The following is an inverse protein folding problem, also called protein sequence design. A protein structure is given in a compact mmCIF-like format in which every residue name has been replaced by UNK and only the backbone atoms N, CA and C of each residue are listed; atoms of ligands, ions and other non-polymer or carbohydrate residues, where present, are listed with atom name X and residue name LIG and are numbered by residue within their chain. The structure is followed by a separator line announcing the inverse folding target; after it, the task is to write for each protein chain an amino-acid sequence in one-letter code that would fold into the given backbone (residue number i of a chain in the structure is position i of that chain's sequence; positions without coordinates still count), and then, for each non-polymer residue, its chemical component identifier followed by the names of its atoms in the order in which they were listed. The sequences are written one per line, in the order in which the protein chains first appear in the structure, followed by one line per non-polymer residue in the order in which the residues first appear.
data_IF_368269839842
#
_entry.id   IF_368269839842
#
_cell.length_a   1.000
_cell.length_b   1.000
_cell.length_c   1.000
_cell.angle_alpha   90.00
_cell.angle_beta   90.00
_cell.angle_gamma   90.00
#
_symmetry.space_group_name_H-M   'P 1'
#
loop_
_entity.id
_entity.type
_entity.pdbx_description
1 polymer ?
#
# COMPACT_ATOMS: atom_id res chain seq x y z
N UNK A 1 14.94 -27.08 -8.49
CA UNK A 1 16.13 -27.36 -7.70
C UNK A 1 15.99 -26.90 -5.74
N UNK A 2 17.06 -28.09 -5.25
CA UNK A 2 16.61 -28.48 -4.22
C UNK A 2 16.97 -27.44 -2.79
N UNK A 3 16.84 -26.23 -2.86
CA UNK A 3 16.98 -25.18 -1.73
C UNK A 3 17.60 -25.17 -0.48
N UNK A 4 16.47 -26.89 0.40
CA UNK A 4 17.02 -27.23 1.10
C UNK A 4 18.15 -27.53 1.23
N UNK A 5 19.30 -27.68 0.39
CA UNK A 5 20.89 -28.57 0.76
C UNK A 5 21.40 -26.90 1.15
N UNK A 6 21.53 -25.94 0.80
CA UNK A 6 22.07 -24.45 0.85
C UNK A 6 21.61 -23.40 1.94
N UNK A 7 20.49 -24.02 2.41
CA UNK A 7 20.17 -23.40 3.91
C UNK A 7 20.96 -23.36 5.10
N UNK A 8 21.60 -22.37 5.69
CA UNK A 8 22.15 -22.79 6.86
C UNK A 8 21.41 -23.21 7.75
N UNK A 9 21.88 -24.50 8.54
CA UNK A 9 21.50 -25.33 9.87
C UNK A 9 20.64 -24.57 10.78
N UNK A 10 21.00 -23.46 11.49
CA UNK A 10 20.41 -21.94 12.25
C UNK A 10 19.49 -21.57 11.80
N UNK A 11 19.18 -21.68 10.32
CA UNK A 11 18.03 -21.34 9.36
C UNK A 11 16.59 -22.24 9.66
N UNK A 12 17.75 -23.36 9.24
CA UNK A 12 16.22 -24.59 9.39
C UNK A 12 15.80 -24.63 10.49
N UNK A 13 16.58 -24.44 11.58
CA UNK A 13 15.80 -24.93 12.95
C UNK A 13 14.81 -23.65 13.14
N UNK A 14 15.57 -22.27 12.51
CA UNK A 14 14.49 -21.21 12.92
C UNK A 14 13.15 -21.44 11.97
N UNK A 15 13.09 -21.99 10.82
CA UNK A 15 11.77 -21.71 10.38
C UNK A 15 11.11 -22.93 10.65
N UNK A 16 11.58 -23.83 11.12
CA UNK A 16 10.85 -25.06 11.39
C UNK A 16 10.05 -24.90 13.03
N UNK A 17 10.46 -24.38 13.89
CA UNK A 17 10.52 -23.31 15.07
C UNK A 17 9.58 -22.37 15.01
N UNK A 18 9.47 -21.53 13.89
CA UNK A 18 8.56 -20.39 12.98
C UNK A 18 7.01 -20.94 12.79
N UNK A 19 7.13 -21.89 12.19
CA UNK A 19 6.46 -22.59 11.21
C UNK A 19 5.38 -23.54 13.10
N UNK A 20 5.99 -24.26 13.71
CA UNK A 20 5.32 -24.38 14.76
C UNK A 20 4.56 -23.97 15.49
N UNK A 21 5.60 -22.57 16.01
CA UNK A 21 4.74 -21.83 17.17
C UNK A 21 4.83 -20.78 17.03
N UNK A 22 4.59 -19.94 15.30
CA UNK A 22 4.31 -18.73 15.27
C UNK A 22 4.11 -18.67 13.66
N UNK A 23 2.99 -19.49 12.98
CA UNK A 23 2.78 -19.30 11.98
C UNK A 23 2.31 -18.27 11.00
N UNK A 24 1.64 -17.70 11.49
CA UNK A 24 1.24 -16.00 11.22
C UNK A 24 2.85 -15.63 10.73
N UNK A 25 4.03 -15.50 10.99
CA UNK A 25 5.13 -14.78 11.02
C UNK A 25 5.96 -15.81 10.11
N UNK A 26 5.65 -17.26 10.09
CA UNK A 26 6.18 -17.92 9.03
C UNK A 26 5.89 -17.51 7.72
N UNK A 27 3.92 -17.77 7.32
CA UNK A 27 3.56 -17.33 6.27
C UNK A 27 3.83 -15.94 5.72
N UNK A 28 3.63 -15.26 6.73
CA UNK A 28 4.08 -13.83 6.06
C UNK A 28 5.66 -13.77 5.52
N UNK A 29 6.75 -14.76 5.65
CA UNK A 29 7.76 -14.22 5.03
C UNK A 29 8.57 -13.14 5.45
N UNK A 30 8.36 -12.86 6.96
CA UNK A 30 9.10 -11.60 7.15
C UNK A 30 10.56 -11.52 7.20
N UNK A 31 11.13 -12.62 7.78
CA UNK A 31 12.69 -12.43 8.07
C UNK A 31 13.29 -12.77 6.79
N UNK A 32 12.35 -13.28 5.53
CA UNK A 32 13.26 -12.76 4.35
C UNK A 32 12.84 -11.52 3.59
N UNK A 33 11.85 -10.74 3.99
CA UNK A 33 11.76 -9.54 3.87
C UNK A 33 12.64 -8.48 4.53
N UNK A 34 13.17 -8.89 5.68
CA UNK A 34 14.05 -8.20 6.43
C UNK A 34 15.49 -8.22 6.17
N UNK A 35 15.76 -9.46 5.62
CA UNK A 35 16.90 -9.65 5.01
C UNK A 35 17.75 -9.17 3.86
N UNK A 36 16.26 -9.39 2.63
CA UNK A 36 16.67 -8.24 1.49
C UNK A 36 16.47 -6.85 2.07
N UNK A 37 15.35 -6.45 2.71
CA UNK A 37 15.40 -5.13 2.95
C UNK A 37 16.97 -4.32 3.73
N UNK A 38 17.45 -5.13 4.49
CA UNK A 38 18.73 -5.01 5.19
C UNK A 38 19.99 -4.32 4.25
N UNK A 39 20.01 -5.74 3.43
CA UNK A 39 20.63 -6.66 2.14
C UNK A 39 20.72 -5.12 1.26
N UNK A 40 19.51 -4.77 0.68
CA UNK A 40 19.80 -3.68 -0.55
C UNK A 40 19.54 -2.46 0.06
N UNK A 41 19.24 -2.53 1.42
CA UNK A 41 19.36 -0.56 1.90
C UNK A 41 20.86 -0.29 1.71
N UNK A 42 21.59 -1.55 2.66
CA UNK A 42 23.12 -1.45 3.03
C UNK A 42 23.83 -1.45 1.20
N UNK A 43 23.49 -2.02 0.65
CA UNK A 43 23.87 -1.96 -0.93
C UNK A 43 23.94 -0.53 -1.54
N UNK A 44 22.69 -0.08 -1.49
CA UNK A 44 22.05 1.24 -2.39
C UNK A 44 22.67 2.61 -1.15
N UNK A 45 23.11 2.23 0.24
CA UNK A 45 23.90 3.66 0.67
C UNK A 45 25.00 3.30 0.23
N UNK A 46 25.71 2.85 0.66
CA UNK A 46 27.13 2.59 0.39
C UNK A 46 27.76 2.67 -1.07
N UNK A 47 26.45 2.40 -2.22
CA UNK A 47 26.66 2.60 -3.50
C UNK A 47 26.50 3.89 -3.84
N UNK A 48 25.37 4.10 -3.62
CA UNK A 48 25.56 5.52 -3.70
C UNK A 48 25.82 6.67 -3.21
N UNK A 49 26.41 6.65 -1.50
CA UNK A 49 27.47 7.36 -1.54
C UNK A 49 29.01 7.17 -2.06
N UNK A 50 29.26 6.06 -3.36
CA UNK A 50 30.56 6.16 -3.66
C UNK A 50 29.80 6.48 -5.07
N UNK A 51 29.03 6.74 -5.81
CA UNK A 51 28.74 7.32 -6.76
C UNK A 51 28.46 9.01 -6.75
N UNK A 52 28.20 9.03 -5.77
CA UNK A 52 27.14 10.52 -5.62
C UNK A 52 28.78 11.15 -4.82
N UNK A 53 29.73 10.75 -4.92
CA UNK A 53 31.42 11.46 -4.37
C UNK A 53 32.24 12.57 -5.42
N UNK A 54 30.61 13.43 -4.83
CA UNK A 54 31.30 14.54 -5.83
C UNK A 54 32.20 15.85 -5.21
N UNK A 55 33.55 16.11 -5.50
CA UNK A 55 34.19 16.96 -5.11
C UNK A 55 33.89 18.72 -4.85
N UNK A 56 32.34 18.74 -5.80
CA UNK A 56 31.76 20.19 -5.37
C UNK A 56 30.84 20.05 -5.84
N UNK A 57 29.83 21.22 -5.25
CA UNK A 57 28.57 22.11 -4.69
C UNK A 57 27.74 21.92 -6.98
N UNK A 58 28.71 22.37 -7.83
CA UNK A 58 28.27 22.69 -9.02
C UNK A 58 27.90 21.45 -9.83
N UNK A 59 28.33 20.62 -9.10
CA UNK A 59 28.87 19.21 -10.03
C UNK A 59 27.44 18.02 -9.77
N UNK A 60 26.81 18.68 -8.72
CA UNK A 60 25.82 17.41 -8.07
C UNK A 60 24.42 17.48 -8.85
N UNK A 61 24.37 16.36 -9.46
CA UNK A 61 23.54 15.70 -10.73
C UNK A 61 22.31 15.13 -9.74
N UNK A 62 22.11 15.51 -8.56
CA UNK A 62 20.77 15.32 -7.50
C UNK A 62 19.17 14.84 -8.39
N UNK A 63 18.73 15.47 -9.39
CA UNK A 63 17.80 15.19 -10.13
C UNK A 63 17.97 13.86 -10.53
N UNK A 64 18.97 13.85 -11.57
CA UNK A 64 19.83 12.51 -12.04
C UNK A 64 19.56 11.33 -11.28
N UNK A 65 20.20 11.29 -9.83
CA UNK A 65 20.52 10.41 -9.17
C UNK A 65 19.53 9.95 -8.56
N UNK A 66 18.74 10.91 -8.13
CA UNK A 66 17.37 10.65 -7.48
C UNK A 66 16.83 10.00 -8.55
N UNK A 67 16.45 10.14 -9.79
CA UNK A 67 15.52 9.73 -10.71
C UNK A 67 15.86 8.35 -11.47
N UNK A 68 17.40 7.85 -11.21
CA UNK A 68 17.87 6.57 -11.49
C UNK A 68 17.79 5.61 -10.40
N UNK A 69 18.21 6.29 -9.03
CA UNK A 69 18.00 4.97 -7.86
C UNK A 69 16.64 5.08 -7.41
N UNK A 70 15.55 6.07 -7.29
CA UNK A 70 14.73 5.73 -7.36
C UNK A 70 14.04 5.01 -8.25
N UNK A 71 13.95 4.93 -9.49
CA UNK A 71 13.92 3.72 -10.41
C UNK A 71 13.90 3.00 -10.41
N UNK A 72 15.22 2.44 -10.36
CA UNK A 72 15.46 1.11 -10.16
C UNK A 72 14.79 0.90 -8.44
N UNK A 73 15.13 1.11 -7.40
CA UNK A 73 14.94 0.91 -5.90
C UNK A 73 13.34 0.68 -6.54
N UNK A 74 12.33 1.50 -7.25
CA UNK A 74 10.88 1.19 -7.31
C UNK A 74 10.51 0.13 -7.94
N UNK A 75 11.26 -0.02 -8.93
CA UNK A 75 10.78 -1.70 -9.98
C UNK A 75 12.01 -3.07 -8.98
N UNK A 76 12.81 -2.49 -8.66
CA UNK A 76 13.29 -3.87 -7.80
C UNK A 76 12.40 -4.22 -6.52
N UNK A 77 11.84 -3.67 -5.69
CA UNK A 77 11.01 -3.48 -4.67
C UNK A 77 9.64 -3.75 -5.25
N UNK A 78 9.14 -3.58 -6.65
CA UNK A 78 7.98 -3.85 -7.11
C UNK A 78 7.80 -5.47 -7.36
N UNK A 79 9.23 -5.56 -8.23
CA UNK A 79 9.07 -7.17 -8.68
C UNK A 79 8.96 -7.83 -7.01
N UNK A 80 10.44 -7.58 -6.26
CA UNK A 80 9.72 -8.21 -5.22
C UNK A 80 8.82 -8.62 -4.34
N UNK A 81 7.69 -7.38 -4.62
CA UNK A 81 6.32 -7.59 -3.91
C UNK A 81 5.70 -8.49 -4.85
N UNK A 82 5.56 -8.58 -6.34
CA UNK A 82 4.59 -9.70 -6.97
C UNK A 82 5.50 -10.90 -6.29
N UNK A 83 6.92 -11.21 -6.09
CA UNK A 83 7.21 -12.13 -5.63
C UNK A 83 6.84 -12.82 -4.70
N UNK A 84 6.73 -12.23 -3.64
CA UNK A 84 6.26 -12.19 -2.03
C UNK A 84 4.68 -12.84 -2.34
N UNK A 85 3.73 -11.83 -3.33
CA UNK A 85 2.50 -11.99 -3.48
C UNK A 85 2.35 -13.62 -4.17
N UNK A 86 3.04 -13.91 -4.82
CA UNK A 86 3.10 -14.91 -5.77
C UNK A 86 3.41 -16.34 -4.26
N UNK A 87 4.18 -16.14 -3.42
CA UNK A 87 4.63 -16.91 -2.95
C UNK A 87 3.33 -17.09 -1.41
N UNK A 88 2.93 -15.85 -1.50
CA UNK A 88 1.20 -15.76 -0.56
C UNK A 88 0.22 -16.72 -1.10
N UNK A 89 0.08 -16.90 -2.66
CA UNK A 89 -1.02 -17.38 -3.30
C UNK A 89 -0.25 -18.92 -2.95
N UNK A 90 0.84 -19.38 -3.26
CA UNK A 90 1.04 -20.59 -3.54
C UNK A 90 0.33 -21.42 -1.70
N UNK A 91 0.78 -20.29 -0.84
CA UNK A 91 0.53 -21.40 0.55
C UNK A 91 -1.02 -21.58 1.06
N UNK A 92 -2.30 -21.23 0.45
CA UNK A 92 -3.58 -21.65 0.61
C UNK A 92 -4.21 -21.79 1.77
N UNK A 93 -3.61 -20.31 2.60
CA UNK A 93 -4.35 -20.44 4.09
C UNK A 93 -5.43 -19.69 3.98
N UNK A 94 -6.42 -20.68 4.83
CA UNK A 94 -7.65 -20.55 5.36
C UNK A 94 -7.77 -19.34 6.58
N UNK A 95 -7.85 -17.82 6.01
CA UNK A 95 -7.93 -17.06 6.90
C UNK A 95 -9.53 -16.91 7.86
N UNK A 96 -10.16 -17.17 7.24
CA UNK A 96 -11.88 -17.04 7.68
C UNK A 96 -12.33 -17.70 8.96
N UNK A 97 -11.45 -18.17 9.63
CA UNK A 97 -11.89 -18.65 10.64
C UNK A 97 -11.07 -17.65 11.85
N UNK A 98 -10.09 -16.80 11.63
CA UNK A 98 -9.68 -15.82 12.33
C UNK A 98 -10.36 -15.17 13.02
N UNK A 99 -9.77 -15.10 14.06
CA UNK A 99 -10.50 -13.72 15.55
C UNK A 99 -10.36 -12.36 14.80
N UNK A 100 -10.76 -11.28 14.84
CA UNK A 100 -10.87 -9.89 14.66
C UNK A 100 -9.34 -9.46 14.90
N UNK A 101 -8.53 -9.78 16.21
CA UNK A 101 -7.49 -9.46 16.54
C UNK A 101 -6.51 -10.66 15.56
N UNK A 102 -6.68 -11.58 15.80
CA UNK A 102 -5.35 -12.35 14.50
C UNK A 102 -5.48 -12.11 13.02
N UNK A 103 -7.15 -11.88 12.45
CA UNK A 103 -6.67 -11.14 11.15
C UNK A 103 -6.03 -9.91 11.37
N UNK A 104 -6.66 -8.86 11.92
CA UNK A 104 -5.72 -7.40 12.24
C UNK A 104 -4.19 -7.54 12.43
N UNK A 105 -4.04 -8.40 12.74
CA UNK A 105 -2.06 -8.86 12.93
C UNK A 105 -1.79 -9.69 11.93
N UNK A 106 -2.32 -10.28 11.22
CA UNK A 106 -1.73 -11.02 9.55
C UNK A 106 -1.55 -9.54 8.58
N UNK A 107 -2.68 -8.95 8.78
CA UNK A 107 -2.45 -7.41 8.07
C UNK A 107 -1.61 -6.92 8.02
N UNK A 108 -1.05 -6.61 9.44
CA UNK A 108 -0.19 -5.54 9.93
C UNK A 108 0.83 -6.19 9.56
N UNK A 109 0.89 -7.93 9.23
CA UNK A 109 2.46 -8.19 9.38
C UNK A 109 3.00 -7.72 7.72
N UNK A 110 2.04 -8.38 6.65
CA UNK A 110 1.81 -8.22 5.36
C UNK A 110 1.97 -6.70 4.98
N UNK A 111 1.61 -5.83 5.65
CA UNK A 111 1.90 -4.29 5.59
C UNK A 111 3.25 -4.23 5.77
N UNK A 112 4.05 -4.28 6.93
CA UNK A 112 5.24 -4.53 7.05
C UNK A 112 6.03 -5.23 6.52
N UNK A 113 5.45 -6.31 5.92
CA UNK A 113 6.11 -6.87 4.57
C UNK A 113 6.35 -5.80 3.53
N UNK A 114 5.14 -5.44 3.46
CA UNK A 114 5.71 -4.58 2.02
C UNK A 114 6.36 -3.37 2.34
N UNK A 115 6.50 -2.59 3.41
CA UNK A 115 7.03 -1.64 3.90
C UNK A 115 8.34 -1.93 3.74
N UNK A 116 8.67 -3.02 3.95
CA UNK A 116 10.29 -3.87 4.27
C UNK A 116 10.61 -3.48 2.90
N UNK A 117 9.89 -4.07 2.23
CA UNK A 117 10.60 -4.49 0.41
C UNK A 117 10.62 -2.95 -0.07
N UNK A 118 9.99 -2.32 0.67
CA UNK A 118 10.40 -0.49 -0.21
C UNK A 118 11.54 -0.05 0.90
N UNK A 119 12.18 -0.63 1.82
CA UNK A 119 13.34 0.27 3.03
C UNK A 119 14.11 0.78 2.53
N UNK A 120 14.83 -0.10 1.09
CA UNK A 120 16.34 -0.04 0.44
C UNK A 120 15.73 1.66 -0.24
N UNK A 121 15.03 2.61 -0.50
CA UNK A 121 14.48 4.26 -0.77
C UNK A 121 14.70 4.60 0.30
N UNK A 122 14.54 4.08 1.67
CA UNK A 122 14.81 5.27 2.50
C UNK A 122 16.10 5.70 2.68
N UNK A 123 17.04 4.83 1.95
CA UNK A 123 18.47 5.58 1.89
C UNK A 123 18.90 6.66 1.02
N UNK A 124 17.72 6.91 0.39
CA UNK A 124 17.79 8.31 -0.93
C UNK A 124 17.43 9.41 0.24
N UNK A 125 16.79 9.25 1.56
CA UNK A 125 16.42 10.29 2.58
C UNK A 125 17.56 10.33 3.74
N UNK A 126 18.08 9.39 3.44
CA UNK A 126 19.28 9.24 4.75
C UNK A 126 20.65 9.82 4.76
N UNK A 127 20.70 10.61 3.34
CA UNK A 127 22.12 11.15 2.82
C UNK A 127 23.31 10.38 2.25
N UNK A 128 22.23 8.73 1.97
CA UNK A 128 23.45 7.96 1.03
C UNK A 128 23.42 8.27 -0.46
N UNK A 129 22.39 9.18 -0.91
CA UNK A 129 22.10 8.99 -2.31
C UNK A 129 21.89 10.57 -2.64
N UNK A 130 21.24 11.01 -1.40
CA UNK A 130 20.99 12.99 -2.03
C UNK A 130 21.89 13.30 -0.89
N UNK A 131 22.52 14.77 -1.21
CA UNK A 131 22.85 15.62 -0.07
C UNK A 131 22.65 16.70 0.20
N UNK A 132 20.95 16.90 -0.93
CA UNK A 132 20.69 18.47 -0.99
C UNK A 132 19.41 18.34 -0.23
N UNK A 133 19.14 18.94 0.61
CA UNK A 133 18.09 18.70 1.67
C UNK A 133 16.88 19.18 0.90
N UNK A 134 16.11 20.08 -0.29
CA UNK A 134 15.05 19.91 -1.18
C UNK A 134 15.03 18.46 -1.71
N UNK A 135 15.78 17.88 -2.18
CA UNK A 135 15.52 16.94 -2.68
C UNK A 135 15.45 15.60 -1.84
N UNK A 136 15.86 15.64 -1.12
CA UNK A 136 15.75 15.17 0.63
C UNK A 136 14.61 14.66 0.98
N UNK A 137 13.85 16.45 0.88
CA UNK A 137 12.09 16.67 1.39
C UNK A 137 11.38 16.02 0.20
N UNK A 138 11.80 15.74 -1.06
CA UNK A 138 10.97 15.23 -1.96
C UNK A 138 10.77 13.68 -2.23
N UNK A 139 12.22 13.03 -1.63
CA UNK A 139 12.12 11.83 -1.06
C UNK A 139 11.39 11.29 -0.13
N UNK A 140 11.40 11.86 1.22
CA UNK A 140 10.09 11.93 1.80
C UNK A 140 8.96 11.89 1.27
N UNK A 141 8.26 12.40 0.38
CA UNK A 141 7.26 12.59 0.20
C UNK A 141 6.63 11.59 -1.28
N UNK A 142 7.62 10.77 -1.48
CA UNK A 142 7.58 9.98 -2.53
C UNK A 142 7.41 8.64 -0.99
N UNK A 143 8.64 8.71 0.18
CA UNK A 143 8.28 7.56 0.72
C UNK A 143 6.99 7.42 1.47
N UNK A 144 6.38 8.60 1.82
CA UNK A 144 4.78 8.34 2.24
C UNK A 144 3.91 7.75 1.40
N UNK A 145 4.15 8.22 -0.36
CA UNK A 145 3.29 7.65 -1.28
C UNK A 145 3.18 6.39 -0.58
N UNK A 146 4.56 5.58 -0.53
CA UNK A 146 4.49 4.17 -0.72
C UNK A 146 3.89 3.55 0.90
N UNK A 147 4.33 4.06 1.64
CA UNK A 147 3.35 4.01 2.59
C UNK A 147 1.91 3.55 2.94
N UNK A 148 1.10 4.64 1.85
CA UNK A 148 0.03 4.73 1.55
C UNK A 148 -0.58 3.57 0.49
N UNK A 149 0.41 3.85 -0.82
CA UNK A 149 0.69 2.59 -1.79
C UNK A 149 0.83 1.36 -0.34
N UNK A 150 1.51 0.53 0.27
CA UNK A 150 1.33 -0.37 0.80
C UNK A 150 0.33 -1.10 1.46
N UNK A 151 -1.24 -0.18 1.90
CA UNK A 151 -1.88 -0.55 2.31
C UNK A 151 -2.78 -1.42 1.36
N UNK A 152 -3.29 -0.96 0.25
CA UNK A 152 -4.35 -2.21 -0.65
C UNK A 152 -3.32 -3.06 -0.83
N UNK A 153 -1.98 -3.20 -0.95
CA UNK A 153 -1.44 -4.57 -1.52
C UNK A 153 -1.48 -5.82 0.26
N UNK A 154 -1.59 -5.02 1.12
CA UNK A 154 -1.86 -5.58 2.52
C UNK A 154 -2.81 -6.96 2.49
N UNK A 155 -3.95 -6.29 1.84
CA UNK A 155 -4.97 -7.02 1.24
C UNK A 155 -5.17 -8.15 0.52
N UNK A 156 -4.29 -8.03 -0.19
CA UNK A 156 -4.22 -8.79 -1.63
C UNK A 156 -4.10 -10.40 -1.23
N UNK A 157 -3.18 -10.78 -0.20
CA UNK A 157 -3.35 -11.91 0.19
C UNK A 157 -4.64 -12.67 0.81
N UNK A 158 -5.62 -12.01 1.33
CA UNK A 158 -6.45 -12.61 1.26
C UNK A 158 -7.67 -13.07 0.60
N UNK A 159 -7.84 -11.64 -0.61
CA UNK A 159 -9.03 -11.57 -1.55
C UNK A 159 -8.22 -12.10 -2.68
N UNK A 160 -7.05 -12.34 -3.67
CA UNK A 160 -5.97 -12.70 -4.37
C UNK A 160 -7.14 -14.39 -4.53
N UNK A 161 -6.94 -15.26 -3.86
CA UNK A 161 -7.23 -16.30 -3.72
C UNK A 161 -9.01 -16.67 -4.42
N UNK A 162 -9.32 -15.85 -3.79
CA UNK A 162 -11.01 -15.29 -4.56
C UNK A 162 -11.44 -15.76 -5.86
N UNK A 163 -10.21 -14.90 -6.74
CA UNK A 163 -10.19 -14.47 -7.54
C UNK A 163 -9.56 -15.40 -8.84
N UNK A 164 -9.65 -15.83 -10.06
CA UNK A 164 -9.19 -16.19 -10.94
C UNK A 164 -7.94 -14.64 -11.24
N UNK A 165 -6.63 -14.86 -11.82
CA UNK A 165 -5.69 -13.94 -12.03
C UNK A 165 -6.46 -12.75 -12.74
N UNK A 166 -6.55 -13.00 -14.10
CA UNK A 166 -7.41 -13.02 -15.02
C UNK A 166 -8.69 -11.75 -14.41
N UNK A 167 -9.36 -12.07 -13.70
CA UNK A 167 -10.37 -11.95 -13.40
C UNK A 167 -10.08 -10.27 -11.71
N UNK A 168 -8.67 -10.35 -11.17
CA UNK A 168 -8.11 -9.38 -10.82
C UNK A 168 -7.82 -7.84 -12.31
N UNK A 169 -6.86 -8.78 -12.57
CA UNK A 169 -5.84 -7.85 -13.66
C UNK A 169 -7.14 -7.03 -14.10
N UNK A 170 -8.52 -7.83 -15.04
CA UNK A 170 -9.30 -6.97 -15.28
C UNK A 170 -10.21 -6.16 -14.69
N UNK A 171 -10.69 -6.59 -13.01
CA UNK A 171 -11.14 -5.41 -12.37
C UNK A 171 -10.55 -4.37 -12.11
N UNK A 172 -9.05 -4.49 -11.57
CA UNK A 172 -7.86 -3.36 -11.58
C UNK A 172 -8.12 -1.66 -12.74
N UNK A 173 -8.04 -2.91 -14.45
CA UNK A 173 -7.68 -2.48 -15.67
C UNK A 173 -9.44 -1.61 -15.82
N UNK A 174 -10.42 -2.13 -15.20
CA UNK A 174 -11.61 -1.86 -15.80
C UNK A 174 -11.92 -0.35 -14.41
N UNK A 175 -11.47 -0.95 -13.35
CA UNK A 175 -11.37 0.08 -12.54
C UNK A 175 -10.58 1.50 -12.76
N UNK A 176 -9.13 1.21 -13.74
CA UNK A 176 -8.39 2.27 -13.23
C UNK A 176 -8.89 3.10 -15.07
N UNK A 177 -9.65 2.64 -16.01
CA UNK A 177 -10.66 2.95 -16.84
C UNK A 177 -11.68 3.95 -16.59
N UNK A 178 -12.12 3.63 -15.27
CA UNK A 178 -13.38 4.09 -14.73
C UNK A 178 -13.21 5.66 -14.48
N UNK A 179 -12.15 5.60 -13.21
CA UNK A 179 -11.20 6.48 -12.80
C UNK A 179 -10.68 7.20 -13.73
N UNK A 180 -10.27 6.97 -15.02
CA UNK A 180 -9.92 7.62 -16.11
C UNK A 180 -11.29 8.41 -16.68
N UNK A 181 -12.01 8.13 -16.86
CA UNK A 181 -13.36 8.10 -17.07
C UNK A 181 -14.20 9.37 -15.87
N UNK A 182 -13.90 9.29 -15.30
CA UNK A 182 -14.41 10.45 -14.42
C UNK A 182 -13.49 11.41 -14.34
N UNK A 183 -12.56 11.85 -14.19
CA UNK A 183 -11.35 12.31 -14.37
C UNK A 183 -11.94 13.19 -15.78
N UNK A 184 -11.71 12.73 -16.59
CA UNK A 184 -12.19 13.19 -18.27
C UNK A 184 -13.55 14.07 -17.99
N UNK A 185 -14.64 13.68 -17.30
CA UNK A 185 -16.25 13.86 -17.30
C UNK A 185 -15.68 15.44 -16.01
N UNK A 186 -14.86 15.59 -15.00
CA UNK A 186 -15.08 16.94 -14.60
C UNK A 186 -14.19 17.22 -15.46
N UNK A 187 -13.51 17.16 -15.42
CA UNK A 187 -12.52 18.23 -17.00
C UNK A 187 -13.22 19.10 -17.80
N UNK A 188 -14.34 17.99 -18.20
CA UNK A 188 -15.17 18.30 -19.60
C UNK A 188 -16.18 19.49 -18.65
N UNK A 189 -16.19 19.48 -17.56
CA UNK A 189 -17.84 20.33 -16.41
C UNK A 189 -17.14 20.81 -15.59
N UNK A 190 -15.67 21.08 -16.05
CA UNK A 190 -14.86 22.10 -14.86
C UNK A 190 -15.96 23.40 -14.76
N UNK A 191 -16.60 23.71 -15.43
CA UNK A 191 -16.94 25.43 -15.19
C UNK A 191 -18.21 25.14 -14.90
N UNK A 192 -19.20 24.50 -14.10
CA UNK A 192 -20.10 24.35 -13.30
C UNK A 192 -20.11 24.43 -12.31
N UNK A 193 -18.97 24.41 -11.71
CA UNK A 193 -19.08 24.73 -10.32
C UNK A 193 -18.40 25.25 -9.59
N UNK A 194 -17.95 26.66 -9.20
CA UNK A 194 -16.69 27.31 -8.50
C UNK A 194 -15.36 26.47 -7.92
N UNK A 195 -14.28 26.19 -8.12
CA UNK A 195 -13.55 25.51 -7.68
C UNK A 195 -12.60 24.75 -8.56
N UNK A 196 -12.38 24.73 -9.48
CA UNK A 196 -11.41 24.29 -10.37
C UNK A 196 -11.66 22.65 -10.00
N UNK A 197 -10.70 21.59 -11.44
CA UNK A 197 -11.00 20.52 -11.43
C UNK A 197 -10.29 20.15 -10.27
N UNK A 198 -8.93 20.47 -9.85
CA UNK A 198 -8.27 20.04 -8.82
C UNK A 198 -8.99 19.58 -7.42
N UNK A 199 -9.79 20.67 -6.94
CA UNK A 199 -10.92 20.35 -6.00
C UNK A 199 -12.23 19.93 -6.29
N UNK A 200 -12.58 19.69 -7.28
CA UNK A 200 -13.97 18.82 -7.45
C UNK A 200 -13.45 17.40 -7.53
N UNK A 201 -12.54 17.25 -8.01
CA UNK A 201 -11.83 15.54 -8.79
C UNK A 201 -11.85 14.83 -7.41
N UNK A 202 -11.06 15.07 -6.19
CA UNK A 202 -11.49 14.21 -4.66
C UNK A 202 -13.02 14.41 -4.29
N UNK A 203 -13.84 15.09 -4.38
CA UNK A 203 -14.68 15.38 -3.86
C UNK A 203 -15.44 13.78 -4.58
N UNK A 204 -15.33 14.05 -5.74
CA UNK A 204 -16.13 13.73 -6.68
C UNK A 204 -15.72 11.81 -6.80
N UNK A 205 -14.49 11.69 -6.55
CA UNK A 205 -14.00 10.33 -6.20
C UNK A 205 -14.67 9.85 -4.86
N UNK A 206 -14.65 10.42 -4.21
CA UNK A 206 -15.15 9.84 -2.53
C UNK A 206 -16.66 10.14 -2.84
N UNK A 207 -17.87 10.83 -3.38
CA UNK A 207 -18.91 10.45 -3.74
C UNK A 207 -18.87 8.96 -4.25
N UNK A 208 -18.56 8.77 -5.18
CA UNK A 208 -18.36 7.44 -6.42
C UNK A 208 -18.11 6.05 -5.21
N UNK A 209 -17.09 6.72 -4.42
CA UNK A 209 -17.03 5.23 -3.15
C UNK A 209 -17.93 5.18 -2.13
N UNK A 210 -18.45 6.32 -1.47
CA UNK A 210 -19.48 6.05 -0.68
C UNK A 210 -20.35 4.89 -1.52
N UNK A 211 -20.82 5.55 -2.67
CA UNK A 211 -21.96 5.43 -3.53
C UNK A 211 -21.72 3.61 -3.56
N UNK A 212 -20.90 3.14 -4.27
CA UNK A 212 -20.59 2.25 -5.02
C UNK A 212 -20.26 0.99 -3.26
N UNK A 213 -19.86 1.88 -2.03
CA UNK A 213 -19.67 1.24 -0.61
C UNK A 213 -21.16 1.06 -0.34
N UNK A 214 -22.24 1.51 -0.57
CA UNK A 214 -23.48 1.57 0.08
C UNK A 214 -24.33 0.34 -0.70
N UNK A 215 -23.59 0.63 -1.89
CA UNK A 215 -24.35 -0.51 -2.92
C UNK A 215 -24.03 -1.80 -2.97
N UNK A 216 -22.98 -2.25 -2.53
CA UNK A 216 -21.84 -3.47 -2.20
C UNK A 216 -22.50 -3.86 -0.77
N UNK A 217 -22.32 -3.47 0.18
CA UNK A 217 -22.86 -3.37 1.23
C UNK A 217 -23.94 -3.98 1.65
N UNK A 218 -25.07 -3.03 0.98
CA UNK A 218 -26.48 -3.10 1.03
C UNK A 218 -26.90 -4.83 0.19
N UNK A 219 -26.23 -4.93 -1.08
CA UNK A 219 -26.13 -6.53 -1.44
C UNK A 219 -25.35 -7.75 -1.06
N UNK A 220 -24.36 -7.02 -0.45
CA UNK A 220 -23.75 -8.31 0.37
C UNK A 220 -25.05 -8.44 1.87
N UNK A 221 -25.23 -7.90 2.46
CA UNK A 221 -26.26 -7.58 3.63
C UNK A 221 -27.73 -8.51 3.21
N UNK A 222 -28.15 -8.21 1.74
CA UNK A 222 -29.38 -8.55 1.20
C UNK A 222 -29.24 -10.46 0.63
N UNK A 223 -27.90 -10.70 1.02
CA UNK A 223 -27.28 -12.00 0.40
C UNK A 223 -27.39 -12.34 -1.04
N UNK A 224 -27.19 -11.10 -1.87
CA UNK A 224 -27.42 -11.13 -3.46
C UNK A 224 -25.48 -11.12 -3.85
N UNK A 225 -25.17 -11.91 -4.33
CA UNK A 225 -23.87 -12.33 -4.12
C UNK A 225 -23.45 -12.66 -5.87
N UNK A 226 -23.62 -11.58 -6.64
CA UNK A 226 -23.43 -11.57 -7.98
C UNK A 226 -21.40 -11.60 -8.00
N UNK A 227 -21.01 -12.34 -9.25
CA UNK A 227 -19.59 -11.82 -9.67
C UNK A 227 -19.23 -10.52 -9.63
N UNK A 228 -20.42 -9.65 -9.95
CA UNK A 228 -20.28 -8.18 -10.59
C UNK A 228 -20.07 -7.77 -9.18
N UNK A 229 -21.23 -7.72 -7.94
CA UNK A 229 -20.71 -7.24 -6.77
C UNK A 229 -19.46 -7.57 -5.92
N UNK A 230 -19.02 -9.31 -5.96
CA UNK A 230 -17.79 -9.64 -5.69
C UNK A 230 -16.36 -8.88 -6.39
N UNK A 231 -16.30 -8.55 -7.60
CA UNK A 231 -15.48 -7.42 -8.36
C UNK A 231 -15.93 -5.32 -8.00
N UNK A 232 -16.54 -5.53 -7.71
CA UNK A 232 -16.94 -3.69 -7.08
C UNK A 232 -16.61 -4.31 -5.19
N UNK A 233 -16.84 -5.02 -4.41
CA UNK A 233 -15.39 -5.39 -3.95
C UNK A 233 -14.59 -4.93 -3.55
N UNK A 234 -14.08 -5.81 -4.49
CA UNK A 234 -12.55 -5.64 -4.67
C UNK A 234 -11.72 -4.26 -5.27
N UNK A 235 -12.65 -4.03 -5.93
CA UNK A 235 -12.44 -2.72 -6.54
C UNK A 235 -12.37 -1.29 -5.34
N UNK A 236 -13.35 -1.61 -4.40
CA UNK A 236 -13.53 -0.92 -3.08
C UNK A 236 -12.05 -1.28 -2.07
N UNK A 237 -11.97 -2.69 -2.08
CA UNK A 237 -10.65 -2.46 -0.97
C UNK A 237 -9.51 -2.43 -1.85
N UNK A 238 -9.29 -1.98 -3.92
CA UNK A 238 -8.11 -1.49 -3.54
C UNK A 238 -7.95 -0.05 -3.73
N UNK A 239 -9.16 0.78 -3.78
CA UNK A 239 -9.50 2.23 -3.68
C UNK A 239 -9.40 3.26 -2.49
N UNK A 240 -10.05 1.78 -1.31
CA UNK A 240 -10.28 2.59 0.41
C UNK A 240 -8.89 3.28 0.70
N UNK A 241 -7.63 2.78 0.80
CA UNK A 241 -6.43 3.42 0.98
C UNK A 241 -6.17 4.31 -0.13
N UNK A 242 -6.22 5.13 -1.22
CA UNK A 242 -6.43 6.79 -1.67
C UNK A 242 -7.75 7.43 -1.37
N UNK A 243 -9.01 6.69 -1.66
CA UNK A 243 -9.72 7.14 -1.10
C UNK A 243 -10.31 8.07 0.17
N UNK A 244 -10.03 7.07 1.31
CA UNK A 244 -9.75 7.45 2.94
C UNK A 244 -8.85 9.13 3.18
N UNK A 245 -7.38 8.67 2.93
CA UNK A 245 -6.54 9.98 2.66
C UNK A 245 -7.54 11.07 2.48
N UNK A 246 -7.69 10.98 1.14
CA UNK A 246 -8.31 11.82 0.69
C UNK A 246 -9.45 12.66 1.19
N UNK A 247 -10.56 11.92 1.60
CA UNK A 247 -11.64 12.36 2.52
C UNK A 247 -11.48 12.66 4.14
N UNK A 248 -9.92 12.70 4.27
CA UNK A 248 -9.39 13.14 5.94
C UNK A 248 -8.89 14.50 5.27
N UNK A 249 -8.02 14.36 4.27
CA UNK A 249 -7.52 16.06 3.28
C UNK A 249 -8.40 16.71 3.07
N UNK A 250 -9.51 16.08 2.71
CA UNK A 250 -10.94 16.96 2.12
C UNK A 250 -11.40 17.83 3.26
N UNK A 251 -11.99 16.94 4.59
CA UNK A 251 -12.50 17.24 5.15
C UNK A 251 -11.75 18.10 6.62
N UNK A 252 -10.28 18.04 6.73
CA UNK A 252 -9.56 18.64 7.30
C UNK A 252 -9.12 19.99 6.91
N UNK A 253 -9.40 20.21 5.98
CA UNK A 253 -9.31 21.55 4.91
C UNK A 253 -10.54 22.32 5.40
N UNK A 254 -11.30 21.88 5.23
CA UNK A 254 -12.87 22.51 5.48
C UNK A 254 -13.15 22.66 7.27
N UNK A 255 -12.71 21.72 7.89
CA UNK A 255 -13.24 21.61 9.20
C UNK A 255 -11.80 22.78 10.32
N UNK A 256 -10.60 22.57 9.59
CA UNK A 256 -9.65 23.06 10.89
C UNK A 256 -8.74 23.78 9.81
N UNK A 257 -7.81 23.46 9.09
CA UNK A 257 -6.72 24.17 8.26
C UNK A 257 -7.03 25.88 7.68
N UNK A 258 -8.39 25.72 7.01
CA UNK A 258 -8.78 26.73 6.39
C UNK A 258 -9.36 27.69 7.85
N UNK A 259 -9.32 27.12 8.96
CA UNK A 259 -10.12 27.94 10.08
C UNK A 259 -9.28 28.64 10.68
N UNK A 260 -8.25 28.03 11.00
CA UNK A 260 -7.19 28.56 12.26
C UNK A 260 -5.82 29.08 10.95
N UNK A 261 -5.65 29.27 9.94
CA UNK A 261 -4.67 29.89 8.77
C UNK A 261 -3.28 29.70 9.61
N UNK A 262 -3.13 28.76 9.90
CA UNK A 262 -1.64 28.16 10.30
C UNK A 262 -1.68 26.52 9.30
N UNK A 263 -0.87 26.46 9.07
CA UNK A 263 -0.21 25.72 8.11
C UNK A 263 0.54 24.41 9.16
N UNK A 264 -0.10 23.33 9.27
CA UNK A 264 0.92 22.41 10.02
C UNK A 264 2.35 22.24 10.00
N UNK A 265 3.22 22.34 11.32
CA UNK A 265 4.78 22.13 11.34
C UNK A 265 4.77 20.72 10.79
N UNK A 266 6.19 20.66 10.03
CA UNK A 266 6.24 19.33 9.63
C UNK A 266 6.38 17.96 10.19
N UNK A 267 6.89 17.98 11.64
CA UNK A 267 6.80 17.18 12.29
C UNK A 267 5.36 17.12 12.98
N UNK A 268 4.41 18.10 13.02
CA UNK A 268 2.80 17.84 13.75
C UNK A 268 2.11 17.05 12.38
N UNK A 269 2.55 17.34 10.82
CA UNK A 269 1.71 16.85 9.92
C UNK A 269 2.67 15.20 9.80
N UNK A 270 3.79 14.79 10.28
CA UNK A 270 4.52 13.56 9.93
C UNK A 270 3.77 12.75 11.29
N UNK A 271 3.33 13.53 12.77
CA UNK A 271 3.02 12.71 13.52
C UNK A 271 1.50 12.39 13.22
N UNK A 272 0.78 13.01 12.64
CA UNK A 272 -0.59 13.31 12.44
C UNK A 272 -0.97 12.20 11.24
N UNK A 273 0.07 12.50 10.42
CA UNK A 273 0.12 11.35 9.37
C UNK A 273 0.43 9.81 9.68
N UNK A 274 1.58 9.60 10.58
CA UNK A 274 1.48 8.05 11.25
C UNK A 274 0.39 7.94 11.60
N UNK A 275 -0.08 8.40 12.79
CA UNK A 275 -1.52 8.16 13.59
C UNK A 275 -2.33 8.14 12.37
N UNK A 276 -2.81 8.32 11.44
CA UNK A 276 -3.76 8.29 10.39
C UNK A 276 -3.34 7.18 9.72
N UNK A 277 -2.20 6.83 9.54
CA UNK A 277 -2.05 5.32 8.82
C UNK A 277 -2.36 4.26 9.70
N UNK A 278 -2.31 4.06 11.10
CA UNK A 278 -2.31 2.85 12.33
C UNK A 278 -4.13 3.11 12.33
N UNK A 279 -4.63 4.35 12.28
CA UNK A 279 -6.36 4.16 12.05
C UNK A 279 -6.62 3.70 10.74
N UNK A 280 -6.05 3.96 10.12
CA UNK A 280 -6.74 3.48 8.58
C UNK A 280 -6.66 2.14 8.64
N UNK A 281 -5.26 1.16 8.91
CA UNK A 281 -5.15 -0.12 8.98
C UNK A 281 -6.15 -0.79 9.59
N UNK A 282 -7.10 -0.06 10.67
CA UNK A 282 -7.46 -0.99 11.65
C UNK A 282 -8.82 -0.68 10.88
N UNK A 283 -9.68 0.81 10.52
CA UNK A 283 -10.53 0.41 9.54
C UNK A 283 -10.59 -0.13 8.83
N UNK A 284 -9.45 -0.51 7.68
CA UNK A 284 -9.16 -1.10 6.83
C UNK A 284 -9.23 -2.65 6.40
N UNK A 285 -8.81 -3.20 8.14
CA UNK A 285 -9.26 -4.61 8.43
C UNK A 285 -10.51 -5.35 8.81
N UNK A 286 -10.95 -3.93 9.19
CA UNK A 286 -12.52 -3.80 9.60
C UNK A 286 -13.50 -4.45 8.04
N UNK A 287 -13.13 -3.38 6.93
CA UNK A 287 -13.50 -3.30 5.92
C UNK A 287 -13.13 -4.63 4.93
N UNK A 288 -12.04 -5.04 4.59
CA UNK A 288 -11.54 -6.40 4.38
C UNK A 288 -11.89 -7.32 4.83
N UNK A 289 -12.03 -8.02 6.30
CA UNK A 289 -12.57 -8.79 6.94
C UNK A 289 -14.02 -8.82 6.52
N UNK A 290 -14.83 -7.86 6.53
CA UNK A 290 -16.27 -8.26 5.94
C UNK A 290 -16.55 -8.59 4.77
N UNK A 291 -15.61 -7.85 3.44
CA UNK A 291 -15.75 -8.41 2.27
C UNK A 291 -15.47 -10.11 1.92
N UNK A 292 -13.99 -10.16 2.64
CA UNK A 292 -13.09 -11.57 2.67
C UNK A 292 -14.57 -12.21 2.93
N UNK A 293 -14.93 -12.29 4.29
CA UNK A 293 -16.02 -13.49 4.54
C UNK A 293 -17.43 -13.71 3.95
N UNK A 294 -17.71 -12.52 3.34
CA UNK A 294 -18.90 -12.46 2.45
C UNK A 294 -18.20 -12.94 0.96
N UNK A 295 -17.40 -12.99 0.58
CA UNK A 295 -16.97 -13.88 -0.61
C UNK A 295 -16.63 -14.93 -0.34
N UNK A 296 -16.02 -15.34 0.96
CA UNK A 296 -15.88 -16.65 1.25
C UNK A 296 -17.10 -17.37 1.46
N UNK A 297 -17.85 -17.10 2.41
CA UNK A 297 -19.05 -17.83 2.96
C UNK A 297 -20.53 -16.85 2.72
N UNK A 298 -20.74 -17.07 1.50
CA UNK A 298 -22.43 -16.55 1.07
C UNK A 298 -23.61 -17.42 1.79
N UNK A 299 -23.94 -16.04 2.87
CA UNK A 299 -25.07 -16.77 3.68
C UNK A 299 -24.96 -17.28 5.03
N UNK A 300 -23.30 -17.75 5.48
CA UNK A 300 -23.30 -17.88 6.88
C UNK A 300 -22.82 -16.77 7.85
N UNK A 301 -23.75 -17.08 8.87
CA UNK A 301 -23.42 -15.95 10.25
C UNK A 301 -21.96 -16.37 10.80
#
# INVERSE_FOLDING_TARGET
MNFDKIKPEFLKKLDQHLLLHYPAVWHSKIIWAAFYAITAFTGIYFLGDYVDSEPYINQYQESSDFGWFFSVGIFLSGLMVIYWLYLQFQQKIDYSKLSFGKFLGVLFLNYANIILLFLPLVALITGGVLDLEHDQNTAWGSWHAVLYGAMPLSALPFVIRQFKLIEMILTAFFGFVYCLMIALVVLLFNDSISGGVMKQLPFIYILNFVAIGAFVVFKFNAKVYTQQTKRLGFLLLLTYPIVVPLSFFYIGDILTWGYYGRGPKMSEALIVGYAMVALMLVAYAVFTRFIYRQMMFPGKK
#
